data_IF_655896336845
#
_entry.id   IF_655896336845
#
_cell.length_a   1.000
_cell.length_b   1.000
_cell.length_c   1.000
_cell.angle_alpha   90.00
_cell.angle_beta   90.00
_cell.angle_gamma   90.00
#
_symmetry.space_group_name_H-M   'P 1'
#
loop_
_entity.id
_entity.type
_entity.pdbx_description
1 polymer ?
#
# COMPACT_ATOMS: atom_id res chain seq x y z
N UNK A 1 -5.54 4.94 -11.12
CA UNK A 1 -4.13 5.54 -10.89
C UNK A 1 -3.73 3.88 -9.66
N UNK A 2 -2.55 3.81 -9.85
CA UNK A 2 -1.81 2.71 -9.19
C UNK A 2 -0.53 2.58 -8.78
N UNK A 3 -0.46 2.25 -7.74
CA UNK A 3 1.54 2.18 -7.63
C UNK A 3 2.17 1.65 -6.56
N UNK A 4 3.14 0.68 -7.17
CA UNK A 4 3.75 -0.04 -6.24
C UNK A 4 4.66 0.42 -5.27
N UNK A 5 4.29 0.29 -3.65
CA UNK A 5 5.06 1.20 -2.97
C UNK A 5 6.04 0.46 -1.89
N UNK A 6 6.20 -1.01 -2.14
CA UNK A 6 7.35 -1.65 -1.60
C UNK A 6 6.90 -2.81 -1.82
N UNK A 7 7.80 -3.91 -2.33
CA UNK A 7 8.18 -4.91 -2.58
C UNK A 7 9.37 -5.84 -1.41
N UNK A 8 8.87 -7.01 -1.17
CA UNK A 8 10.45 -7.44 -0.46
C UNK A 8 9.97 -9.01 -0.26
N UNK A 9 11.19 -9.65 -1.16
CA UNK A 9 11.00 -11.43 -1.15
C UNK A 9 12.17 -11.50 -0.67
N UNK A 10 12.51 -12.46 0.51
CA UNK A 10 13.29 -13.18 1.17
C UNK A 10 12.98 -14.70 1.51
N UNK A 11 13.55 -15.67 1.78
CA UNK A 11 13.53 -17.03 1.87
C UNK A 11 12.12 -17.88 1.90
N UNK A 12 11.59 -17.56 0.15
CA UNK A 12 10.22 -18.01 -0.02
C UNK A 12 9.02 -17.03 0.30
N UNK A 13 9.12 -16.15 0.99
CA UNK A 13 8.35 -15.06 1.21
C UNK A 13 8.56 -14.06 0.57
N UNK A 14 7.05 -13.06 1.07
CA UNK A 14 6.93 -11.95 -0.02
C UNK A 14 5.80 -10.87 0.48
N UNK A 15 6.32 -9.34 0.42
CA UNK A 15 5.59 -8.59 1.14
C UNK A 15 5.51 -7.75 -0.36
N UNK A 16 3.98 -7.28 -0.65
CA UNK A 16 3.72 -6.31 -1.18
C UNK A 16 3.50 -5.42 -0.31
N UNK A 17 3.23 -3.62 -0.92
CA UNK A 17 2.37 -3.09 -0.74
C UNK A 17 1.81 -1.70 -1.90
N UNK A 18 0.99 -1.87 -1.79
CA UNK A 18 0.19 -0.59 -2.72
C UNK A 18 -0.60 -0.39 -2.77
N UNK A 19 -0.43 1.26 -3.42
CA UNK A 19 -1.67 1.71 -3.49
C UNK A 19 -2.23 2.23 -4.78
N UNK A 20 -3.70 2.62 -4.25
CA UNK A 20 -4.57 2.79 -5.25
C UNK A 20 -5.35 4.12 -5.15
N UNK A 21 -5.47 4.61 -6.28
CA UNK A 21 -6.20 6.24 -5.99
C UNK A 21 -8.10 5.95 -6.97
N UNK A 22 -8.77 5.57 -7.11
CA UNK A 22 -10.04 5.61 -7.70
C UNK A 22 -11.03 6.30 -6.89
N UNK A 23 -11.60 7.75 -7.82
CA UNK A 23 -12.85 8.87 -7.43
C UNK A 23 -12.28 9.33 -6.34
N UNK A 24 -10.90 9.66 -5.78
CA UNK A 24 -10.07 10.45 -5.19
C UNK A 24 -10.46 9.74 -3.78
N UNK A 25 -10.82 8.45 -3.59
CA UNK A 25 -10.53 7.38 -2.35
C UNK A 25 -9.05 6.29 -2.56
N UNK A 26 -8.38 6.79 -2.05
CA UNK A 26 -6.80 6.10 -1.45
C UNK A 26 -7.11 4.51 -0.69
N UNK A 27 -6.78 3.47 -1.87
CA UNK A 27 -6.56 2.49 -1.12
C UNK A 27 -5.32 1.83 -0.97
N UNK A 28 -4.52 1.67 0.48
CA UNK A 28 -3.20 0.84 0.74
C UNK A 28 -3.82 -0.66 1.23
N UNK A 29 -3.34 -1.84 -0.05
CA UNK A 29 -2.90 -3.25 -0.07
C UNK A 29 -1.99 -3.46 0.93
N UNK A 30 -1.83 -4.22 1.69
CA UNK A 30 -0.73 -4.86 1.60
C UNK A 30 -1.29 -6.38 1.41
N UNK A 31 -0.04 -7.51 0.75
CA UNK A 31 0.03 -8.69 0.63
C UNK A 31 0.90 -9.41 1.22
N UNK A 32 1.03 -10.42 2.00
CA UNK A 32 2.01 -11.23 2.25
C UNK A 32 2.04 -12.75 1.95
N UNK A 33 2.92 -13.23 1.45
CA UNK A 33 2.92 -14.63 0.59
C UNK A 33 3.90 -15.24 1.33
N UNK A 34 3.83 -16.67 1.32
CA UNK A 34 4.73 -17.86 1.86
C UNK A 34 3.95 -18.54 2.84
N UNK A 35 5.29 -19.42 3.02
CA UNK A 35 4.98 -20.52 3.89
C UNK A 35 4.49 -20.16 5.81
N UNK A 36 4.99 -19.24 6.58
CA UNK A 36 4.17 -18.38 7.45
C UNK A 36 2.90 -18.45 7.12
N UNK A 37 2.39 -17.73 6.38
CA UNK A 37 1.21 -17.37 5.91
C UNK A 37 -0.09 -18.41 5.79
N UNK A 38 0.26 -19.32 5.34
CA UNK A 38 -0.28 -20.92 5.30
C UNK A 38 -0.93 -20.63 6.51
N UNK A 39 -0.45 -20.79 8.26
CA UNK A 39 -0.77 -21.10 9.10
C UNK A 39 -2.28 -20.23 9.45
N UNK A 40 -2.49 -19.61 8.43
CA UNK A 40 -3.75 -18.54 9.01
C UNK A 40 -4.30 -17.90 7.52
N UNK A 41 -3.75 -19.05 6.14
CA UNK A 41 -4.45 -18.78 5.34
C UNK A 41 -4.14 -20.08 4.51
N UNK A 42 -5.03 -21.12 3.76
CA UNK A 42 -4.76 -22.02 3.38
C UNK A 42 -4.28 -22.57 2.14
N UNK A 43 -4.09 -20.85 1.24
CA UNK A 43 -3.40 -20.73 0.18
C UNK A 43 -1.98 -19.85 0.53
N UNK A 44 -1.51 -19.65 1.76
CA UNK A 44 -0.44 -19.04 2.34
C UNK A 44 -0.47 -17.24 1.63
N UNK A 45 -1.56 -16.99 1.43
CA UNK A 45 -2.11 -15.35 1.51
C UNK A 45 -2.55 -14.93 2.40
N UNK A 46 -2.08 -13.46 2.83
CA UNK A 46 -2.74 -12.97 3.70
C UNK A 46 -2.75 -11.39 3.27
N UNK A 47 -3.93 -10.60 3.00
CA UNK A 47 -4.22 -9.06 2.77
C UNK A 47 -4.81 -8.62 3.98
N UNK A 48 -4.50 -6.94 4.12
CA UNK A 48 -5.11 -6.71 4.14
C UNK A 48 -4.80 -5.13 3.59
N UNK A 49 -5.67 -3.98 4.38
CA UNK A 49 -6.23 -2.97 3.33
C UNK A 49 -6.38 -1.89 4.39
N UNK A 50 -6.10 -0.95 3.99
CA UNK A 50 -6.57 0.69 4.60
C UNK A 50 -7.47 1.37 3.85
N UNK A 51 -8.50 1.82 4.11
CA UNK A 51 -9.02 2.60 3.08
C UNK A 51 -9.66 4.21 3.84
N UNK A 52 -9.04 5.12 2.70
CA UNK A 52 -9.80 6.61 3.52
C UNK A 52 -10.58 7.10 2.30
N UNK A 53 -11.61 7.62 2.77
CA UNK A 53 -12.44 8.01 1.62
C UNK A 53 -11.85 9.35 1.15
N UNK A 54 -12.69 10.20 0.17
CA UNK A 54 -12.25 11.26 -0.63
C UNK A 54 -11.75 12.18 0.47
N UNK A 55 -12.69 12.46 1.55
CA UNK A 55 -12.78 13.58 2.50
C UNK A 55 -10.78 13.23 3.65
N UNK A 56 -11.28 12.24 3.35
CA UNK A 56 -9.80 11.89 4.38
C UNK A 56 -8.62 11.69 3.56
N UNK A 57 -8.83 11.30 2.17
CA UNK A 57 -7.77 11.26 1.00
C UNK A 57 -7.20 12.50 1.01
N UNK A 58 -8.23 13.75 0.74
CA UNK A 58 -7.39 14.96 0.64
C UNK A 58 -7.10 15.60 1.40
N UNK A 59 -7.06 14.91 3.05
CA UNK A 59 -6.13 15.72 4.34
C UNK A 59 -5.16 15.00 4.45
N UNK A 60 -5.20 14.13 3.69
CA UNK A 60 -3.56 13.27 3.57
C UNK A 60 -2.99 14.29 2.87
N UNK A 61 -3.80 14.40 1.83
CA UNK A 61 -2.67 14.99 0.72
C UNK A 61 -1.85 16.87 1.13
N UNK A 62 -2.76 17.38 1.89
CA UNK A 62 -3.09 18.42 2.64
C UNK A 62 -1.67 18.35 3.54
N UNK A 63 -2.05 17.10 4.43
CA UNK A 63 -0.91 16.96 5.05
C UNK A 63 0.68 16.97 4.76
N UNK A 64 0.66 15.93 3.60
CA UNK A 64 2.05 15.91 3.12
C UNK A 64 2.33 16.80 2.05
N UNK A 65 1.53 17.96 1.62
CA UNK A 65 1.55 18.85 0.62
C UNK A 65 1.20 18.77 -0.66
N UNK A 66 0.84 17.53 -0.90
CA UNK A 66 0.26 16.66 -2.30
C UNK A 66 -0.35 17.40 -3.17
N UNK A 67 0.16 18.13 -4.22
CA UNK A 67 -0.74 18.85 -5.11
C UNK A 67 -1.81 18.26 -6.04
N UNK A 68 -1.20 16.76 -6.39
CA UNK A 68 -2.08 15.78 -7.09
C UNK A 68 -1.85 14.49 -6.51
N UNK A 69 -3.12 13.42 -7.03
CA UNK A 69 -3.01 12.17 -6.41
C UNK A 69 -1.75 11.62 -7.30
N UNK A 70 -0.87 11.70 -8.64
CA UNK A 70 -0.09 11.17 -8.60
C UNK A 70 1.11 11.62 -7.76
N UNK A 71 0.87 13.03 -7.33
CA UNK A 71 1.81 13.40 -6.63
C UNK A 71 2.04 12.57 -4.81
N UNK A 72 0.75 12.29 -5.01
CA UNK A 72 0.24 11.54 -3.46
C UNK A 72 0.81 10.48 -3.50
N UNK A 73 0.57 9.51 -4.10
CA UNK A 73 1.27 8.32 -4.48
C UNK A 73 2.78 8.15 -4.81
N UNK A 74 3.69 9.04 -5.08
CA UNK A 74 5.14 9.48 -5.35
C UNK A 74 5.48 9.59 -4.20
N UNK A 75 4.84 10.53 -2.81
CA UNK A 75 5.13 10.71 -1.41
C UNK A 75 5.18 9.52 -0.98
N UNK A 76 4.36 8.63 -0.83
CA UNK A 76 3.98 7.51 -0.22
C UNK A 76 5.01 6.49 -0.71
N UNK A 77 5.75 6.56 -1.57
CA UNK A 77 6.37 5.49 -2.24
C UNK A 77 7.68 5.97 -1.42
N UNK A 78 8.38 7.16 -1.54
CA UNK A 78 8.95 7.44 -0.76
C UNK A 78 9.28 7.15 0.58
N UNK A 79 8.29 7.44 1.30
CA UNK A 79 8.15 6.92 2.68
C UNK A 79 8.32 5.73 3.08
N UNK A 80 7.35 4.50 2.43
CA UNK A 80 7.16 3.25 2.65
C UNK A 80 9.08 2.86 2.28
N UNK A 81 10.11 3.52 1.40
CA UNK A 81 10.87 3.05 0.65
C UNK A 81 11.94 3.02 2.06
N UNK A 82 11.83 3.76 3.26
CA UNK A 82 12.10 3.93 4.37
C UNK A 82 12.41 2.76 5.01
N UNK A 83 11.09 1.95 5.23
CA UNK A 83 10.49 1.09 5.96
C UNK A 83 11.27 -0.16 5.71
N UNK A 84 11.59 -0.30 4.52
CA UNK A 84 12.06 -1.36 3.47
C UNK A 84 13.79 -2.00 3.63
#
# INVERSE_FOLDING_TARGET
MEKVLFTRESQGEFTGIYAKIEGGRLTITRQDLGEFEKEYSKDGEVESYLFLDEANTKRLMNALQATSEEELLVILKKRFKKYG
#
